data_IF_796648655398
#
_entry.id   IF_796648655398
#
_cell.length_a   1.000
_cell.length_b   1.000
_cell.length_c   1.000
_cell.angle_alpha   90.00
_cell.angle_beta   90.00
_cell.angle_gamma   90.00
#
_symmetry.space_group_name_H-M   'P 1'
#
loop_
_entity.id
_entity.type
_entity.pdbx_description
1 polymer ?
#
# COMPACT_ATOMS: atom_id res chain seq x y z
N UNK A 1 26.58 19.14 -20.72
CA UNK A 1 25.85 19.77 -19.30
C UNK A 1 24.94 18.86 -18.48
N UNK A 2 23.88 17.87 -19.40
CA UNK A 2 23.25 16.78 -18.73
C UNK A 2 24.43 15.66 -17.61
N UNK A 3 25.43 15.13 -18.92
CA UNK A 3 26.55 14.11 -17.56
C UNK A 3 27.20 14.96 -17.11
N UNK A 4 27.57 16.42 -16.62
CA UNK A 4 28.19 16.92 -15.56
C UNK A 4 27.31 17.17 -14.52
N UNK A 5 25.65 16.77 -14.83
CA UNK A 5 24.50 17.17 -13.69
C UNK A 5 23.82 15.54 -13.19
N UNK A 6 24.74 14.62 -13.51
CA UNK A 6 24.03 13.00 -13.30
C UNK A 6 22.56 12.87 -13.67
N UNK A 7 21.79 13.55 -14.86
CA UNK A 7 20.79 13.79 -14.98
C UNK A 7 20.59 12.55 -16.15
N UNK A 8 19.40 11.71 -16.06
CA UNK A 8 19.11 10.51 -16.94
C UNK A 8 18.05 11.17 -18.52
N UNK A 9 17.94 12.19 -18.50
CA UNK A 9 17.49 12.88 -19.59
C UNK A 9 17.98 14.25 -20.15
N UNK A 10 17.74 14.57 -21.43
CA UNK A 10 18.67 15.73 -22.41
C UNK A 10 17.60 16.68 -22.36
N UNK A 11 16.35 16.91 -22.44
CA UNK A 11 15.33 17.33 -22.83
C UNK A 11 13.72 17.09 -21.67
N UNK A 12 13.31 18.14 -21.53
CA UNK A 12 11.94 18.43 -21.30
C UNK A 12 10.74 17.05 -22.00
N UNK A 13 10.76 16.76 -22.89
CA UNK A 13 10.17 15.68 -23.70
C UNK A 13 10.75 14.43 -23.38
N UNK A 14 11.70 13.76 -23.13
CA UNK A 14 12.28 12.60 -22.53
C UNK A 14 11.93 12.74 -20.47
N UNK A 15 11.86 13.82 -20.43
CA UNK A 15 11.43 13.86 -18.45
C UNK A 15 10.02 13.03 -18.68
N UNK A 16 9.46 14.04 -19.48
CA UNK A 16 7.78 13.86 -19.22
C UNK A 16 7.82 12.05 -19.96
N UNK A 17 8.49 11.68 -21.00
CA UNK A 17 8.57 10.25 -21.19
C UNK A 17 8.66 9.53 -20.09
N UNK A 18 9.90 9.68 -19.45
CA UNK A 18 10.37 9.32 -17.81
C UNK A 18 9.25 9.31 -17.18
N UNK A 19 8.59 10.08 -16.59
CA UNK A 19 7.39 10.32 -15.74
C UNK A 19 6.21 9.62 -16.07
N UNK A 20 5.81 9.47 -17.53
CA UNK A 20 4.68 8.67 -17.81
C UNK A 20 4.99 7.34 -18.07
N UNK A 21 5.94 6.89 -18.39
CA UNK A 21 6.80 5.52 -18.13
C UNK A 21 7.09 4.97 -16.80
N UNK A 22 7.64 5.85 -16.30
CA UNK A 22 8.31 5.02 -15.13
C UNK A 22 7.02 5.16 -13.56
N UNK A 23 6.56 6.61 -13.45
CA UNK A 23 5.68 6.81 -12.25
C UNK A 23 4.34 5.77 -12.63
N UNK A 24 3.96 4.94 -11.55
CA UNK A 24 3.29 4.24 -11.47
C UNK A 24 1.88 4.58 -11.64
N UNK A 25 1.25 4.35 -12.67
CA UNK A 25 -0.12 5.31 -12.80
C UNK A 25 -1.04 4.52 -11.61
N UNK A 26 -2.53 5.01 -11.76
CA UNK A 26 -3.40 4.08 -10.89
C UNK A 26 -4.08 2.84 -11.64
N UNK A 27 -4.30 1.85 -10.72
CA UNK A 27 -4.69 0.94 -11.17
C UNK A 27 -5.61 1.14 -12.01
N UNK A 28 -5.90 0.20 -13.27
CA UNK A 28 -6.88 0.56 -14.41
C UNK A 28 -8.03 -0.56 -14.14
N UNK A 29 -9.36 0.06 -13.89
CA UNK A 29 -10.51 -0.77 -14.39
C UNK A 29 -10.23 -1.98 -15.19
N UNK A 30 -10.66 -3.15 -15.10
CA UNK A 30 -11.30 -4.45 -15.94
C UNK A 30 -12.64 -4.36 -16.27
N UNK A 31 -13.28 -4.56 -17.03
CA UNK A 31 -14.48 -5.16 -17.63
C UNK A 31 -14.78 -6.34 -17.90
N UNK A 32 -15.60 -7.26 -17.71
CA UNK A 32 -15.86 -8.74 -17.53
C UNK A 32 -17.06 -8.71 -17.48
N UNK A 33 -17.40 -9.56 -18.81
CA UNK A 33 -18.96 -10.15 -18.56
C UNK A 33 -19.09 -11.42 -17.72
N UNK A 34 -20.11 -11.67 -17.08
CA UNK A 34 -20.34 -12.62 -16.47
C UNK A 34 -21.80 -13.08 -16.80
N UNK A 35 -21.78 -14.75 -16.72
CA UNK A 35 -23.40 -15.01 -16.95
C UNK A 35 -23.74 -16.07 -15.95
N UNK A 36 -24.82 -15.28 -14.88
CA UNK A 36 -25.37 -15.89 -13.89
C UNK A 36 -26.56 -16.86 -14.25
N UNK A 37 -26.86 -18.07 -13.83
CA UNK A 37 -28.15 -18.48 -14.32
C UNK A 37 -29.12 -17.66 -15.54
N UNK A 38 -28.39 -17.92 -16.29
CA UNK A 38 -28.56 -17.30 -17.60
C UNK A 38 -29.27 -15.82 -18.20
N UNK A 39 -28.53 -14.77 -17.02
CA UNK A 39 -28.92 -13.84 -16.84
C UNK A 39 -27.01 -13.27 -17.30
N UNK A 40 -26.98 -11.87 -17.84
CA UNK A 40 -25.14 -11.09 -18.28
C UNK A 40 -25.08 -10.09 -17.51
N UNK A 41 -24.18 -10.11 -16.78
CA UNK A 41 -23.92 -8.72 -15.77
C UNK A 41 -22.53 -8.13 -16.47
N UNK A 42 -22.30 -6.97 -16.15
CA UNK A 42 -20.94 -6.24 -17.06
C UNK A 42 -20.45 -6.07 -15.42
N UNK A 43 -19.28 -6.46 -15.03
CA UNK A 43 -18.32 -6.64 -13.66
C UNK A 43 -17.31 -5.10 -13.80
N UNK A 44 -17.27 -4.47 -12.87
CA UNK A 44 -15.85 -3.67 -12.95
C UNK A 44 -15.33 -3.69 -12.16
N UNK A 45 -14.12 -4.02 -11.99
CA UNK A 45 -13.01 -4.41 -11.31
C UNK A 45 -11.50 -3.91 -11.31
N UNK A 46 -10.60 -4.09 -10.28
CA UNK A 46 -9.60 -3.64 -10.31
C UNK A 46 -8.43 -4.88 -9.83
N UNK A 47 -7.05 -5.00 -9.95
CA UNK A 47 -6.28 -5.82 -9.11
C UNK A 47 -5.91 -5.22 -7.81
N UNK A 48 -6.80 -6.23 -7.03
CA UNK A 48 -6.50 -5.83 -5.49
C UNK A 48 -5.21 -5.02 -5.48
N UNK A 49 -4.15 -6.30 -5.48
CA UNK A 49 -2.61 -6.06 -5.57
C UNK A 49 -2.41 -4.66 -6.04
N UNK A 50 -2.30 -4.33 -7.23
CA UNK A 50 -2.04 -2.92 -7.91
C UNK A 50 -2.76 -2.00 -6.65
N UNK A 51 -4.27 -1.96 -6.17
CA UNK A 51 -4.64 -0.88 -5.47
C UNK A 51 -4.35 -0.83 -4.02
N UNK A 52 -3.69 -1.57 -3.87
CA UNK A 52 -2.89 -1.89 -1.84
C UNK A 52 -1.32 -0.91 -2.48
N UNK A 53 -0.87 -1.17 -3.62
CA UNK A 53 0.55 -0.94 -4.11
C UNK A 53 0.40 0.79 -4.51
N UNK A 54 -0.75 0.85 -5.13
CA UNK A 54 -1.23 2.69 -5.07
C UNK A 54 -1.62 3.48 -3.94
N UNK A 55 -2.19 3.06 -3.02
CA UNK A 55 -2.31 3.09 -1.66
C UNK A 55 -1.22 3.54 -0.82
N UNK A 56 -0.01 2.37 -0.75
CA UNK A 56 0.83 2.57 -0.03
C UNK A 56 2.11 3.74 -0.58
N UNK A 57 1.87 3.94 -2.06
CA UNK A 57 2.54 4.96 -2.27
C UNK A 57 2.24 6.17 -2.09
N UNK A 58 1.06 6.28 -2.14
CA UNK A 58 0.69 8.04 -1.95
C UNK A 58 1.11 8.41 -0.34
N UNK A 59 1.57 9.71 -0.81
CA UNK A 59 2.51 10.02 0.95
C UNK A 59 1.42 10.49 1.85
N UNK A 60 -0.19 10.53 1.38
CA UNK A 60 -1.33 11.58 2.13
C UNK A 60 -1.72 10.77 3.12
N UNK A 61 -1.56 9.38 2.77
CA UNK A 61 -1.42 8.44 3.62
C UNK A 61 -0.99 7.78 4.49
N UNK A 62 0.77 8.61 4.71
CA UNK A 62 2.07 8.13 5.42
C UNK A 62 1.74 8.13 7.00
N UNK A 63 1.11 9.36 7.11
CA UNK A 63 0.72 9.29 8.83
C UNK A 63 0.11 7.96 9.39
N UNK A 64 -0.53 7.18 8.48
CA UNK A 64 -1.55 6.17 9.40
C UNK A 64 -1.46 4.68 8.69
N UNK A 65 -0.35 4.79 8.01
CA UNK A 65 0.70 3.29 7.73
C UNK A 65 1.31 2.92 9.18
N UNK A 66 1.20 1.87 9.32
CA UNK A 66 1.93 1.38 10.53
C UNK A 66 2.94 -0.05 10.10
N UNK A 67 3.87 0.05 10.16
CA UNK A 67 4.68 -0.94 9.97
C UNK A 67 5.75 -1.96 11.05
N UNK A 68 5.23 -1.63 12.18
CA UNK A 68 5.86 -1.95 13.51
C UNK A 68 4.53 -2.19 14.14
N UNK A 69 4.67 -3.85 14.91
CA UNK A 69 4.02 -4.08 15.89
C UNK A 69 3.83 -3.22 17.20
N UNK A 70 2.46 -2.95 17.71
CA UNK A 70 3.07 -1.94 19.19
C UNK A 70 2.14 -3.06 20.49
N UNK A 71 2.53 -2.04 21.54
CA UNK A 71 1.61 -2.75 22.62
C UNK A 71 1.18 -1.28 23.27
N UNK A 72 -0.22 -1.48 23.62
CA UNK A 72 -0.87 -0.64 23.97
C UNK A 72 -1.55 -1.30 25.34
N UNK A 73 -1.41 -0.16 26.32
CA UNK A 73 -1.56 -0.49 27.96
C UNK A 73 -2.61 0.34 28.14
N UNK A 74 -3.70 -0.14 29.44
CA UNK A 74 -4.81 1.15 29.67
C UNK A 74 -4.13 1.39 31.23
N UNK A 75 -3.23 0.71 31.57
CA UNK A 75 -2.64 1.41 33.15
C UNK A 75 -0.85 1.42 32.78
N UNK A 76 -0.10 2.69 32.55
CA UNK A 76 0.82 2.21 32.31
C UNK A 76 2.08 1.61 33.92
N UNK A 77 1.09 1.78 34.55
CA UNK A 77 1.85 0.92 35.79
C UNK A 77 2.32 -0.41 35.41
N UNK A 78 1.10 -0.64 35.18
CA UNK A 78 0.92 -2.56 35.11
C UNK A 78 0.94 -2.70 33.60
N UNK A 79 2.12 -3.69 32.84
CA UNK A 79 2.54 -3.76 31.79
C UNK A 79 1.41 -5.32 31.14
N UNK A 80 1.12 -5.80 32.02
CA UNK A 80 0.80 -6.39 31.93
C UNK A 80 -0.41 -7.60 32.04
N UNK A 81 -1.51 -6.59 32.76
CA UNK A 81 -2.65 -7.53 33.08
C UNK A 81 -3.92 -6.66 32.38
N UNK A 82 -3.39 -5.68 31.44
CA UNK A 82 -4.44 -4.92 31.06
C UNK A 82 -4.10 -4.41 29.19
N UNK A 83 -3.63 -5.61 28.82
CA UNK A 83 -3.60 -5.12 27.64
C UNK A 83 -4.94 -4.75 26.77
N UNK A 84 -4.72 -3.75 25.33
CA UNK A 84 -5.76 -3.52 24.64
C UNK A 84 -5.26 -3.35 23.38
N UNK A 85 -6.72 -4.01 22.30
CA UNK A 85 -6.01 -4.81 21.07
C UNK A 85 -7.38 -4.04 20.55
N UNK A 86 -7.31 -3.10 19.95
CA UNK A 86 -8.19 -2.27 18.32
C UNK A 86 -7.93 -2.37 17.32
N UNK A 87 -6.39 -3.47 17.17
CA UNK A 87 -6.24 -2.95 15.89
C UNK A 87 -5.06 -4.36 14.90
N UNK A 88 -4.72 -4.28 13.94
CA UNK A 88 -3.98 -5.95 13.77
C UNK A 88 -2.67 -5.75 14.41
N UNK A 89 -2.01 -4.26 14.46
CA UNK A 89 -0.44 -3.89 14.89
C UNK A 89 -0.85 -3.92 16.48
N UNK A 90 -1.50 -3.77 17.50
CA UNK A 90 -1.72 -3.85 18.75
C UNK A 90 -1.37 -5.58 19.10
N UNK A 91 -2.16 -6.04 17.93
CA UNK A 91 -2.39 -7.98 18.16
C UNK A 91 -1.07 -8.59 18.37
N UNK A 92 -1.53 -9.52 19.22
CA UNK A 92 0.08 -10.53 19.87
C UNK A 92 0.14 -11.80 18.44
N UNK A 93 -0.59 -11.70 17.68
CA UNK A 93 -0.42 -12.36 16.00
C UNK A 93 1.32 -11.43 15.39
N UNK A 94 0.92 -10.04 14.99
CA UNK A 94 2.29 -9.15 14.59
C UNK A 94 3.44 -9.33 15.25
N UNK A 95 3.69 -8.94 16.90
CA UNK A 95 4.31 -9.32 17.28
C UNK A 95 4.68 -10.47 17.28
N UNK A 96 4.31 -11.81 17.26
CA UNK A 96 4.71 -13.30 17.15
C UNK A 96 5.43 -13.33 15.75
N UNK A 97 4.47 -12.76 14.51
CA UNK A 97 5.22 -12.85 13.15
C UNK A 97 6.74 -12.20 13.11
N UNK A 98 6.60 -11.00 13.55
CA UNK A 98 7.88 -9.77 13.61
C UNK A 98 9.06 -11.26 14.05
N UNK A 99 8.67 -11.29 15.80
CA UNK A 99 9.75 -12.63 15.90
C UNK A 99 10.17 -13.93 15.05
N UNK A 100 9.76 -14.12 14.48
CA UNK A 100 9.63 -14.95 13.38
C UNK A 100 10.40 -14.41 12.01
N UNK A 101 10.02 -13.08 11.63
CA UNK A 101 10.70 -12.87 10.42
C UNK A 101 12.00 -12.28 11.01
N UNK A 102 12.50 -11.88 12.28
CA UNK A 102 13.96 -11.31 12.17
C UNK A 102 14.73 -12.22 12.89
#
# INVERSE_FOLDING_TARGET
MAEKLGLSYKNSVELHKITDESLPGRPRFKREEIVVAGESFDIYFRDVIECVRALFRNPEFAAYLVFSPEQHYSDPACHSEHRIYHEMHTGKWWWSTQVILI
#
